data_IF_293129997949
#
_entry.id   IF_293129997949
#
_cell.length_a   1.000
_cell.length_b   1.000
_cell.length_c   1.000
_cell.angle_alpha   90.00
_cell.angle_beta   90.00
_cell.angle_gamma   90.00
#
_symmetry.space_group_name_H-M   'P 1'
#
loop_
_entity.id
_entity.type
_entity.pdbx_description
1 polymer ?
#
# COMPACT_ATOMS: atom_id res chain seq x y z
N UNK A 1 -12.24 -9.03 -8.72
CA UNK A 1 -11.25 -8.24 -9.56
C UNK A 1 -10.90 -9.12 -10.90
N UNK A 2 -11.17 -8.19 -12.01
CA UNK A 2 -11.12 -9.34 -13.97
C UNK A 2 -9.16 -9.20 -13.72
N UNK A 3 -8.65 -10.19 -14.38
CA UNK A 3 -6.96 -10.18 -14.61
C UNK A 3 -7.00 -9.06 -15.58
N UNK A 4 -7.82 -8.14 -16.72
CA UNK A 4 -7.87 -7.28 -17.41
C UNK A 4 -7.16 -5.99 -16.43
N UNK A 5 -8.50 -5.85 -15.18
CA UNK A 5 -8.33 -4.85 -14.47
C UNK A 5 -6.92 -4.71 -13.50
N UNK A 6 -6.57 -6.39 -13.71
CA UNK A 6 -5.42 -6.17 -12.70
C UNK A 6 -3.78 -5.83 -13.33
N UNK A 7 -3.86 -5.90 -14.78
CA UNK A 7 -2.96 -5.31 -15.33
C UNK A 7 -2.80 -4.50 -16.03
N UNK A 8 -3.68 -3.74 -16.09
CA UNK A 8 -3.84 -2.12 -16.24
C UNK A 8 -3.95 -1.07 -15.10
N UNK A 9 -3.00 -1.74 -13.36
CA UNK A 9 -3.31 -1.15 -12.59
C UNK A 9 -1.84 -0.05 -12.70
N UNK A 10 -1.60 0.70 -12.12
CA UNK A 10 -0.38 1.71 -12.14
C UNK A 10 0.71 0.37 -11.15
N UNK A 11 1.86 0.58 -12.03
CA UNK A 11 2.97 -0.19 -11.58
C UNK A 11 3.88 0.69 -11.42
N UNK A 12 4.60 1.74 -10.15
CA UNK A 12 5.50 2.25 -10.02
C UNK A 12 6.79 1.99 -9.18
N UNK A 13 6.93 0.07 -9.11
CA UNK A 13 8.05 -0.33 -8.42
C UNK A 13 9.55 0.21 -8.98
N UNK A 14 9.94 0.87 -10.29
CA UNK A 14 11.28 0.96 -10.69
C UNK A 14 11.30 2.36 -11.20
N UNK A 15 10.34 2.97 -10.40
CA UNK A 15 10.41 4.69 -10.73
C UNK A 15 11.80 4.51 -9.77
N UNK A 16 12.13 4.73 -8.49
CA UNK A 16 13.23 4.94 -7.58
C UNK A 16 14.74 4.06 -8.15
N UNK A 17 15.48 5.03 -8.28
CA UNK A 17 16.94 4.76 -8.99
C UNK A 17 17.57 3.37 -7.60
N UNK A 18 17.61 3.79 -6.68
CA UNK A 18 17.80 2.65 -5.43
C UNK A 18 17.17 1.53 -6.15
N UNK A 19 15.85 1.31 -6.74
CA UNK A 19 15.35 -0.10 -7.30
C UNK A 19 15.80 -0.61 -8.35
N UNK A 20 16.52 0.67 -9.38
CA UNK A 20 16.85 0.22 -10.58
C UNK A 20 18.08 -0.96 -9.98
N UNK A 21 18.84 -0.07 -9.27
CA UNK A 21 19.91 -0.82 -8.90
C UNK A 21 20.21 -2.10 -8.11
N UNK A 22 18.65 -2.33 -7.46
CA UNK A 22 18.70 -3.39 -6.88
C UNK A 22 18.70 -4.70 -7.93
N UNK A 23 17.65 -4.06 -8.70
CA UNK A 23 16.96 -4.86 -10.13
C UNK A 23 18.21 -5.64 -10.69
N UNK A 24 19.22 -4.67 -11.21
CA UNK A 24 20.64 -4.77 -11.92
C UNK A 24 21.89 -5.57 -10.97
N UNK A 25 22.02 -5.41 -9.65
CA UNK A 25 22.48 -6.43 -9.44
C UNK A 25 22.12 -7.92 -8.47
N UNK A 26 20.91 -7.40 -8.12
CA UNK A 26 20.52 -8.98 -7.98
C UNK A 26 20.24 -9.80 -9.20
N UNK A 27 20.17 -9.31 -9.87
CA UNK A 27 19.92 -10.51 -11.26
C UNK A 27 20.85 -10.94 -11.36
N UNK A 28 22.23 -10.17 -11.85
CA UNK A 28 23.21 -10.59 -12.42
C UNK A 28 23.99 -11.48 -11.10
N UNK A 29 23.71 -11.07 -10.23
CA UNK A 29 24.74 -11.99 -8.73
C UNK A 29 23.65 -12.43 -8.96
N UNK A 30 22.24 -13.27 -8.96
CA UNK A 30 21.50 -14.36 -8.92
C UNK A 30 21.56 -15.13 -9.85
N UNK A 31 21.91 -14.56 -11.13
CA UNK A 31 22.42 -15.82 -12.26
C UNK A 31 23.57 -16.47 -12.22
N UNK A 32 24.34 -15.49 -11.85
CA UNK A 32 26.13 -15.87 -11.66
C UNK A 32 25.67 -17.44 -10.88
N UNK A 33 25.02 -17.13 -9.30
CA UNK A 33 24.69 -18.26 -8.64
C UNK A 33 24.19 -19.27 -8.57
N UNK A 34 23.19 -18.51 -9.60
CA UNK A 34 21.85 -19.81 -9.98
C UNK A 34 22.37 -20.65 -10.98
N UNK A 35 23.73 -20.20 -11.85
CA UNK A 35 24.39 -21.23 -12.56
C UNK A 35 25.35 -22.16 -11.94
N UNK A 36 26.21 -21.65 -10.84
CA UNK A 36 26.88 -22.43 -10.39
C UNK A 36 26.64 -22.95 -9.73
N UNK A 37 25.59 -22.93 -9.13
CA UNK A 37 24.82 -23.94 -8.13
C UNK A 37 23.83 -25.04 -9.03
N UNK A 38 23.33 -25.02 -9.63
CA UNK A 38 22.35 -25.50 -10.41
C UNK A 38 22.73 -26.22 -11.78
N UNK A 39 24.15 -26.27 -12.19
CA UNK A 39 24.24 -25.96 -13.66
C UNK A 39 23.49 -26.15 -14.47
N UNK A 40 22.80 -25.93 -15.04
CA UNK A 40 21.27 -25.83 -15.80
C UNK A 40 21.94 -26.50 -16.83
N UNK A 41 22.98 -26.08 -17.23
CA UNK A 41 23.97 -26.88 -18.79
C UNK A 41 24.99 -27.79 -18.99
N UNK A 42 24.58 -28.34 -17.54
CA UNK A 42 26.54 -29.18 -17.37
C UNK A 42 27.38 -28.73 -18.22
N UNK A 43 27.80 -27.34 -17.34
CA UNK A 43 29.35 -26.43 -17.65
C UNK A 43 30.25 -26.95 -17.08
N UNK A 44 30.05 -27.61 -15.81
CA UNK A 44 30.89 -27.68 -15.18
C UNK A 44 31.25 -29.80 -14.96
N UNK A 45 32.29 -29.74 -15.56
CA UNK A 45 32.86 -31.64 -15.46
C UNK A 45 33.08 -31.34 -13.77
N UNK A 46 32.73 -32.68 -12.89
CA UNK A 46 32.65 -32.71 -11.56
C UNK A 46 34.06 -33.00 -11.54
N UNK A 47 35.49 -33.18 -12.39
CA UNK A 47 36.85 -33.81 -12.42
C UNK A 47 37.64 -32.93 -12.31
N UNK A 48 37.05 -31.50 -13.05
CA UNK A 48 37.80 -30.44 -12.94
C UNK A 48 37.14 -29.01 -12.94
N UNK A 49 36.77 -28.23 -11.82
CA UNK A 49 36.16 -27.13 -12.30
C UNK A 49 37.15 -26.06 -12.68
N UNK A 50 37.18 -26.39 -13.95
CA UNK A 50 37.79 -25.62 -15.22
C UNK A 50 37.59 -23.99 -14.52
N UNK A 51 39.15 -23.34 -14.92
CA UNK A 51 39.06 -21.80 -14.78
C UNK A 51 38.17 -20.93 -15.91
N UNK A 52 38.23 -21.84 -16.89
CA UNK A 52 36.97 -21.56 -18.03
C UNK A 52 35.66 -21.65 -17.85
N UNK A 53 35.07 -22.51 -17.38
CA UNK A 53 33.81 -22.70 -16.74
C UNK A 53 33.61 -21.48 -15.80
N UNK A 54 34.48 -20.76 -14.95
CA UNK A 54 33.98 -20.16 -13.82
C UNK A 54 33.96 -18.93 -15.03
N UNK A 55 34.63 -18.57 -15.57
CA UNK A 55 35.09 -17.75 -16.77
C UNK A 55 33.73 -17.41 -17.55
N UNK A 56 33.01 -18.25 -18.21
CA UNK A 56 31.58 -18.35 -18.86
C UNK A 56 30.94 -17.61 -17.76
N UNK A 57 30.88 -18.28 -16.28
CA UNK A 57 29.64 -17.67 -15.24
C UNK A 57 29.72 -16.30 -14.93
N UNK A 58 31.06 -15.93 -15.23
CA UNK A 58 30.87 -14.13 -14.65
C UNK A 58 30.93 -13.78 -16.14
N UNK A 59 31.28 -14.35 -17.06
CA UNK A 59 30.40 -13.47 -18.62
C UNK A 59 29.26 -13.43 -18.50
N UNK A 60 28.70 -14.11 -18.32
CA UNK A 60 26.66 -14.37 -18.03
C UNK A 60 26.22 -13.35 -17.30
N UNK A 61 27.00 -13.28 -15.98
CA UNK A 61 27.18 -12.05 -14.97
C UNK A 61 27.23 -10.67 -15.25
N UNK A 62 27.93 -10.27 -15.85
CA UNK A 62 28.84 -9.41 -16.53
C UNK A 62 27.58 -8.77 -17.59
N UNK A 63 27.27 -9.69 -18.80
CA UNK A 63 26.48 -9.49 -19.69
C UNK A 63 25.23 -9.18 -19.07
N UNK A 64 24.86 -9.77 -17.97
CA UNK A 64 23.19 -9.20 -17.46
C UNK A 64 23.17 -7.85 -16.76
N UNK A 65 24.32 -7.85 -15.98
CA UNK A 65 24.76 -6.17 -15.51
C UNK A 65 25.12 -5.61 -16.67
N UNK A 66 25.68 -5.30 -17.89
CA UNK A 66 26.03 -4.06 -18.71
C UNK A 66 24.26 -4.27 -19.48
N UNK A 67 23.57 -5.19 -19.85
CA UNK A 67 22.55 -5.14 -20.74
C UNK A 67 21.09 -4.15 -19.36
N UNK A 68 21.15 -4.76 -18.27
CA UNK A 68 20.16 -4.34 -17.42
C UNK A 68 20.47 -2.59 -16.65
N UNK A 69 21.75 -2.30 -16.95
CA UNK A 69 21.87 -1.09 -16.70
C UNK A 69 22.19 -0.24 -17.54
N UNK A 70 22.40 -0.85 -18.93
CA UNK A 70 21.30 0.02 -20.22
C UNK A 70 20.29 0.28 -20.62
N UNK A 71 19.61 -0.49 -20.04
CA UNK A 71 18.17 -0.68 -20.40
C UNK A 71 17.31 -0.02 -18.76
N UNK A 72 17.42 -0.41 -18.02
CA UNK A 72 16.97 0.17 -16.45
C UNK A 72 17.60 1.52 -15.89
N UNK A 73 18.93 1.58 -16.79
CA UNK A 73 19.37 3.77 -16.40
C UNK A 73 19.25 4.82 -17.18
N UNK A 74 19.43 3.97 -18.67
CA UNK A 74 19.43 5.01 -20.06
C UNK A 74 17.98 4.57 -20.39
N UNK A 75 17.99 3.44 -20.78
CA UNK A 75 17.02 3.33 -22.17
C UNK A 75 15.40 4.05 -21.61
N UNK A 76 15.32 3.09 -20.75
CA UNK A 76 13.99 3.25 -19.45
C UNK A 76 13.47 4.65 -19.27
N UNK A 77 14.76 5.59 -19.22
CA UNK A 77 14.53 7.22 -18.90
C UNK A 77 14.11 7.93 -20.26
N UNK A 78 14.95 7.40 -21.17
CA UNK A 78 14.42 8.07 -22.33
C UNK A 78 12.72 7.33 -22.99
N UNK A 79 12.57 6.02 -22.77
CA UNK A 79 11.22 5.28 -23.14
C UNK A 79 10.18 5.91 -22.79
N UNK A 80 10.07 5.97 -20.70
CA UNK A 80 9.18 6.32 -19.79
C UNK A 80 8.81 7.73 -19.69
N UNK A 81 9.36 8.75 -20.45
CA UNK A 81 9.35 10.22 -20.50
C UNK A 81 8.18 10.46 -19.26
N UNK A 82 8.30 10.34 -17.84
CA UNK A 82 7.46 10.35 -16.41
C UNK A 82 6.18 10.02 -17.10
N UNK A 83 5.80 9.13 -17.56
CA UNK A 83 3.93 8.23 -17.28
C UNK A 83 4.47 6.81 -16.45
N UNK A 84 3.78 7.08 -15.50
CA UNK A 84 3.36 5.65 -14.94
C UNK A 84 2.68 4.57 -15.84
N UNK A 85 3.69 3.87 -15.70
CA UNK A 85 3.16 2.17 -16.75
C UNK A 85 2.47 1.00 -15.71
N UNK A 86 1.43 0.40 -16.29
CA UNK A 86 1.22 -0.89 -16.22
C UNK A 86 1.90 -1.50 -15.82
N UNK A 87 1.30 -2.29 -15.04
CA UNK A 87 1.70 -3.83 -14.74
C UNK A 87 2.40 -4.85 -16.30
N UNK A 88 0.94 -4.75 -17.53
CA UNK A 88 1.62 -5.19 -18.49
C UNK A 88 2.49 -4.77 -19.50
N UNK A 89 2.42 -3.10 -19.18
CA UNK A 89 3.97 -2.13 -20.18
C UNK A 89 5.50 -2.99 -19.24
N UNK A 90 5.20 -2.91 -18.18
CA UNK A 90 6.78 -3.98 -17.22
C UNK A 90 6.94 -5.57 -17.68
N UNK A 91 5.90 -6.21 -17.56
CA UNK A 91 6.06 -7.26 -18.58
C UNK A 91 6.47 -6.98 -19.74
N UNK A 92 5.83 -6.63 -20.49
CA UNK A 92 6.45 -6.33 -22.10
C UNK A 92 7.38 -6.33 -22.07
N UNK A 93 8.47 -4.78 -21.41
CA UNK A 93 9.60 -4.69 -21.00
C UNK A 93 10.83 -5.33 -20.85
N UNK A 94 10.75 -6.27 -19.58
CA UNK A 94 11.26 -7.17 -18.88
C UNK A 94 11.09 -8.70 -20.34
N UNK A 95 10.25 -8.84 -20.97
CA UNK A 95 10.45 -9.83 -22.29
C UNK A 95 11.15 -9.14 -23.25
N UNK A 96 11.11 -8.02 -23.62
CA UNK A 96 11.82 -6.65 -24.51
C UNK A 96 13.62 -7.09 -23.97
N UNK A 97 14.15 -6.84 -22.33
CA UNK A 97 14.89 -6.95 -21.77
C UNK A 97 15.79 -8.96 -22.14
N UNK A 98 15.01 -9.66 -21.67
CA UNK A 98 15.26 -10.98 -22.07
C UNK A 98 15.78 -11.70 -23.75
N UNK A 99 15.20 -10.44 -24.75
CA UNK A 99 15.31 -10.72 -26.12
C UNK A 99 16.47 -10.37 -26.33
N UNK A 100 16.85 -8.40 -25.48
CA UNK A 100 17.90 -8.39 -25.64
C UNK A 100 19.49 -9.11 -25.66
N UNK A 101 19.13 -9.87 -24.21
CA UNK A 101 19.58 -10.57 -23.64
C UNK A 101 20.04 -11.93 -24.63
N UNK A 102 18.97 -12.42 -24.91
CA UNK A 102 19.79 -13.26 -26.24
C UNK A 102 20.34 -13.06 -27.55
N UNK A 103 20.09 -12.06 -27.94
CA UNK A 103 20.43 -11.19 -29.42
C UNK A 103 21.71 -11.33 -28.92
N UNK A 104 22.24 -10.51 -27.61
CA UNK A 104 23.78 -10.10 -27.14
C UNK A 104 24.32 -11.41 -26.95
N UNK A 105 23.71 -12.89 -26.69
CA UNK A 105 24.33 -14.01 -26.82
C UNK A 105 25.09 -14.50 -27.98
N UNK A 106 23.65 -14.12 -28.77
CA UNK A 106 23.84 -14.80 -30.44
C UNK A 106 24.87 -13.83 -30.85
N UNK A 107 24.91 -12.51 -30.70
CA UNK A 107 26.21 -12.03 -31.20
C UNK A 107 27.70 -12.42 -30.78
N UNK A 108 27.72 -12.71 -29.38
CA UNK A 108 28.92 -13.53 -28.76
C UNK A 108 29.47 -14.81 -29.23
N UNK A 109 28.34 -15.54 -29.24
CA UNK A 109 29.07 -16.71 -30.62
C UNK A 109 29.06 -16.64 -31.94
N UNK A 110 28.50 -15.69 -32.65
CA UNK A 110 29.12 -15.11 -34.01
C UNK A 110 30.18 -14.47 -34.28
N UNK A 111 31.29 -13.81 -32.89
CA UNK A 111 32.17 -13.41 -32.89
C UNK A 111 33.17 -14.55 -32.31
N UNK A 112 32.88 -15.47 -31.57
CA UNK A 112 33.26 -16.34 -31.57
C UNK A 112 33.81 -17.18 -32.21
N UNK A 113 32.69 -17.55 -33.34
CA UNK A 113 32.80 -18.45 -34.33
C UNK A 113 33.82 -17.78 -35.61
N UNK A 114 33.24 -16.35 -36.02
CA UNK A 114 34.85 -16.02 -36.94
C UNK A 114 35.98 -15.59 -36.44
N UNK A 115 35.94 -15.48 -34.91
CA UNK A 115 37.40 -15.37 -34.67
C UNK A 115 38.38 -16.59 -34.66
N UNK A 116 37.74 -17.49 -33.92
CA UNK A 116 38.37 -19.26 -33.92
C UNK A 116 38.13 -20.40 -34.67
N UNK A 117 37.61 -19.89 -35.77
CA UNK A 117 37.01 -21.13 -37.02
C UNK A 117 36.52 -22.58 -36.01
N UNK A 118 35.18 -21.55 -35.40
CA UNK A 118 34.91 -22.52 -34.22
C UNK A 118 33.53 -22.51 -34.17
N UNK A 119 32.62 -23.66 -35.37
CA UNK A 119 30.81 -23.21 -34.76
C UNK A 119 30.89 -24.10 -34.54
N UNK A 120 30.13 -23.92 -33.28
CA UNK A 120 29.37 -24.84 -32.64
C UNK A 120 27.64 -25.24 -32.72
N UNK A 121 27.54 -24.59 -34.09
CA UNK A 121 26.32 -25.08 -34.78
C UNK A 121 26.86 -25.72 -35.97
N UNK A 122 26.01 -27.24 -36.22
CA UNK A 122 26.27 -27.75 -37.33
C UNK A 122 25.85 -26.99 -38.13
N UNK A 123 26.13 -26.50 -39.54
CA UNK A 123 25.95 -25.84 -40.53
C UNK A 123 24.79 -26.36 -41.42
N UNK A 124 24.45 -27.61 -40.96
CA UNK A 124 23.47 -28.72 -41.93
C UNK A 124 21.92 -28.81 -41.04
N UNK A 125 22.02 -27.74 -40.31
CA UNK A 125 20.55 -27.08 -39.31
C UNK A 125 19.56 -26.57 -39.96
N UNK A 126 18.53 -27.44 -40.27
CA UNK A 126 17.53 -25.95 -40.61
C UNK A 126 17.55 -24.85 -39.94
N UNK A 127 16.87 -23.49 -41.14
CA UNK A 127 16.42 -22.24 -40.39
C UNK A 127 15.21 -22.41 -39.46
N UNK A 128 14.14 -23.70 -39.24
CA UNK A 128 13.04 -24.19 -38.34
C UNK A 128 13.89 -24.45 -37.45
N UNK A 129 15.05 -25.21 -37.17
CA UNK A 129 15.70 -25.79 -35.43
C UNK A 129 16.50 -24.44 -35.34
N UNK A 130 17.41 -23.85 -35.81
CA UNK A 130 17.95 -22.82 -35.50
C UNK A 130 17.04 -21.69 -34.67
N UNK A 131 15.93 -21.78 -35.21
CA UNK A 131 13.89 -20.94 -34.86
C UNK A 131 13.97 -21.17 -33.27
N UNK A 132 13.82 -23.12 -32.99
CA UNK A 132 13.59 -23.71 -31.97
C UNK A 132 13.97 -23.42 -30.80
N UNK A 133 15.76 -24.16 -30.96
CA UNK A 133 16.91 -23.45 -29.97
C UNK A 133 16.93 -21.61 -29.72
N UNK A 134 16.75 -20.87 -30.43
CA UNK A 134 16.28 -19.74 -30.21
C UNK A 134 15.30 -19.69 -28.98
N UNK A 135 14.16 -19.99 -29.39
CA UNK A 135 12.99 -19.81 -28.51
C UNK A 135 13.37 -20.66 -27.21
N UNK A 136 13.78 -21.64 -27.23
CA UNK A 136 13.55 -22.65 -26.37
C UNK A 136 14.63 -22.05 -25.01
N UNK A 137 16.21 -21.60 -25.60
CA UNK A 137 17.05 -20.93 -24.54
C UNK A 137 16.51 -19.37 -24.31
N UNK A 138 15.70 -18.59 -24.81
CA UNK A 138 14.95 -17.64 -24.44
C UNK A 138 13.84 -17.74 -23.30
N UNK A 139 12.98 -18.66 -23.68
CA UNK A 139 12.40 -19.27 -22.40
C UNK A 139 12.81 -19.89 -21.37
N UNK A 140 13.72 -20.48 -21.35
CA UNK A 140 14.69 -20.75 -20.14
C UNK A 140 15.53 -19.82 -19.48
N UNK A 141 16.04 -18.65 -20.16
CA UNK A 141 16.13 -17.43 -19.45
C UNK A 141 15.35 -16.52 -18.97
N UNK A 142 14.25 -16.69 -19.57
CA UNK A 142 12.49 -15.72 -19.09
C UNK A 142 12.98 -16.78 -17.88
N UNK A 143 12.36 -18.00 -17.78
CA UNK A 143 12.49 -18.48 -16.52
C UNK A 143 13.27 -18.42 -15.16
N UNK A 144 14.87 -18.04 -15.79
CA UNK A 144 15.82 -18.14 -14.75
C UNK A 144 15.40 -16.49 -14.05
N UNK A 145 15.12 -15.38 -15.16
CA UNK A 145 15.18 -14.27 -15.21
C UNK A 145 13.86 -13.79 -14.26
N UNK A 146 12.77 -14.61 -13.92
CA UNK A 146 11.31 -13.99 -13.41
C UNK A 146 11.92 -14.15 -11.61
N UNK A 147 12.53 -15.22 -10.87
CA UNK A 147 13.06 -14.99 -9.60
C UNK A 147 13.79 -13.62 -9.28
N UNK A 148 14.91 -13.14 -9.95
CA UNK A 148 15.57 -11.79 -9.75
C UNK A 148 14.14 -10.61 -9.58
N UNK A 149 13.83 -10.75 -11.00
CA UNK A 149 12.65 -9.51 -11.58
C UNK A 149 11.20 -9.45 -10.62
N UNK A 150 10.67 -10.90 -9.91
CA UNK A 150 9.91 -11.05 -8.77
C UNK A 150 10.21 -10.80 -7.93
N UNK A 151 11.68 -11.00 -7.35
CA UNK A 151 12.19 -10.77 -6.11
C UNK A 151 12.18 -9.52 -5.47
N UNK A 152 12.48 -8.53 -6.50
CA UNK A 152 12.52 -7.30 -6.50
C UNK A 152 11.23 -6.39 -6.28
N UNK A 153 10.45 -6.79 -7.01
CA UNK A 153 9.11 -6.16 -7.04
C UNK A 153 8.63 -6.55 -5.70
N UNK A 154 8.81 -8.01 -5.28
CA UNK A 154 8.06 -8.17 -3.83
C UNK A 154 8.79 -7.59 -2.77
N UNK A 155 9.85 -7.56 -2.82
CA UNK A 155 11.24 -6.80 -1.59
C UNK A 155 10.42 -5.47 -1.81
N UNK A 156 9.97 -4.53 -2.63
CA UNK A 156 10.02 -3.09 -2.55
C UNK A 156 8.59 -3.25 -2.35
N UNK A 157 7.47 -4.02 -2.55
CA UNK A 157 6.07 -4.15 -2.36
C UNK A 157 6.15 -4.08 -0.44
N UNK A 158 7.09 -5.21 -0.22
CA UNK A 158 7.15 -5.37 1.03
C UNK A 158 7.44 -4.07 2.18
N UNK A 159 8.64 -3.63 1.44
CA UNK A 159 9.55 -1.90 1.53
C UNK A 159 8.04 -1.47 1.93
N UNK A 160 7.79 -1.09 0.99
CA UNK A 160 6.70 0.51 0.90
C UNK A 160 5.43 -0.06 1.92
N UNK A 161 5.29 -1.49 2.17
CA UNK A 161 3.82 -1.46 3.24
C UNK A 161 4.58 -1.23 4.53
N UNK A 162 5.94 -1.72 4.88
CA UNK A 162 6.35 -1.89 6.37
C UNK A 162 6.34 -0.25 6.41
N UNK A 163 6.64 0.94 5.96
CA UNK A 163 6.64 2.38 6.09
C UNK A 163 5.33 2.70 6.10
N UNK A 164 4.35 2.61 5.31
CA UNK A 164 2.80 2.82 5.82
C UNK A 164 2.42 2.15 6.58
N UNK A 165 2.67 1.38 7.02
CA UNK A 165 2.23 0.84 8.54
C UNK A 165 3.00 1.56 9.38
N UNK A 166 4.19 1.83 9.24
CA UNK A 166 4.75 2.53 10.46
C UNK A 166 4.52 4.26 10.51
N UNK A 167 4.33 4.82 9.32
CA UNK A 167 3.10 6.40 9.25
C UNK A 167 1.84 5.54 10.11
N UNK A 168 1.26 4.65 9.49
CA UNK A 168 -0.70 4.82 10.10
C UNK A 168 -0.22 4.31 11.77
N UNK A 169 0.82 4.14 12.14
CA UNK A 169 1.28 3.53 13.80
C UNK A 169 1.48 4.86 14.37
N UNK A 170 2.56 5.93 13.83
CA UNK A 170 2.86 7.10 14.23
C UNK A 170 1.63 8.17 14.46
N UNK A 171 0.63 8.04 13.35
CA UNK A 171 -0.50 8.81 13.60
C UNK A 171 -1.04 8.29 14.58
N UNK A 172 -1.94 7.04 14.42
CA UNK A 172 -2.31 6.61 15.59
C UNK A 172 -1.97 7.09 17.13
N UNK A 173 -0.77 6.57 17.20
CA UNK A 173 0.04 7.15 18.71
C UNK A 173 -0.33 8.45 18.87
N UNK A 174 -0.03 9.54 17.90
CA UNK A 174 0.17 11.22 18.31
C UNK A 174 -1.71 11.42 18.62
N UNK A 175 -2.29 10.78 17.87
CA UNK A 175 -3.86 10.26 18.28
C UNK A 175 -4.90 10.26 19.65
N UNK A 176 -3.48 9.13 19.80
CA UNK A 176 -3.73 8.43 20.98
C UNK A 176 -3.66 9.59 22.39
N UNK A 177 -2.33 10.40 22.17
CA UNK A 177 -2.06 11.02 23.02
C UNK A 177 -2.93 12.15 22.93
N UNK A 178 -3.93 12.55 21.60
CA UNK A 178 -4.76 14.18 21.93
C UNK A 178 -5.97 13.31 22.86
N UNK A 179 -6.39 12.16 22.32
CA UNK A 179 -7.66 11.75 23.28
C UNK A 179 -7.57 11.48 24.32
N UNK A 180 -6.28 10.78 25.16
CA UNK A 180 -5.99 10.82 26.63
C UNK A 180 -6.07 12.41 27.37
N UNK A 181 -5.69 13.05 26.43
CA UNK A 181 -6.13 14.65 27.22
C UNK A 181 -7.60 14.74 26.96
N UNK A 182 -7.97 14.62 26.03
CA UNK A 182 -9.68 14.96 25.88
C UNK A 182 -10.12 13.76 27.35
N UNK A 183 -9.62 13.01 27.31
CA UNK A 183 -10.43 11.56 28.46
C UNK A 183 -10.06 12.19 29.85
N UNK A 184 -9.67 12.86 29.96
CA UNK A 184 -9.75 13.04 31.29
C UNK A 184 -10.83 13.56 32.26
N UNK A 185 -10.64 12.76 33.04
CA UNK A 185 -11.72 12.56 33.84
C UNK A 185 -12.05 13.89 34.88
N UNK A 186 -11.16 15.15 34.15
CA UNK A 186 -11.39 16.35 34.79
C UNK A 186 -12.05 17.87 33.97
N UNK A 187 -12.31 16.81 33.22
CA UNK A 187 -12.92 18.06 31.81
C UNK A 187 -14.69 18.10 31.99
N UNK A 188 -14.75 19.17 33.25
CA UNK A 188 -16.22 19.83 33.16
C UNK A 188 -16.92 20.62 31.98
N UNK A 189 -17.90 20.24 31.29
CA UNK A 189 -18.35 20.76 29.92
C UNK A 189 -19.44 21.79 30.93
N UNK A 190 -19.31 23.12 30.66
CA UNK A 190 -20.67 23.78 30.42
C UNK A 190 -21.51 24.13 29.48
N UNK A 191 -22.98 23.56 29.51
CA UNK A 191 -23.91 23.77 28.86
C UNK A 191 -24.88 25.18 28.99
N UNK A 192 -24.49 26.42 27.88
CA UNK A 192 -25.13 27.63 28.34
C UNK A 192 -26.36 27.80 27.21
N UNK A 193 -26.97 28.57 27.55
CA UNK A 193 -28.38 29.00 27.42
C UNK A 193 -28.21 30.06 26.60
N UNK A 194 -28.96 30.45 25.50
CA UNK A 194 -29.16 31.38 24.84
C UNK A 194 -28.82 33.12 25.38
N UNK A 195 -28.82 33.09 26.68
CA UNK A 195 -28.44 34.55 27.91
C UNK A 195 -27.36 34.24 28.45
N UNK A 196 -26.32 33.21 28.11
CA UNK A 196 -25.11 32.89 28.86
C UNK A 196 -25.27 31.99 29.64
N UNK A 197 -26.32 31.65 30.57
CA UNK A 197 -26.34 31.07 32.17
C UNK A 197 -26.45 29.60 31.64
N UNK A 198 -25.29 29.01 32.96
CA UNK A 198 -24.96 27.64 32.79
C UNK A 198 -26.60 26.88 33.10
N UNK A 199 -27.07 25.78 32.32
CA UNK A 199 -27.87 25.28 32.70
C UNK A 199 -27.55 23.60 32.80
N UNK A 200 -26.37 23.45 32.25
CA UNK A 200 -25.80 21.62 32.55
C UNK A 200 -24.12 22.34 32.63
N UNK A 201 -23.74 21.45 33.88
CA UNK A 201 -22.76 21.48 33.86
C UNK A 201 -22.47 19.79 34.21
N UNK A 202 -21.48 18.96 33.57
CA UNK A 202 -21.27 17.70 32.96
C UNK A 202 -19.95 17.23 32.89
N UNK A 203 -19.51 16.22 33.43
CA UNK A 203 -18.24 15.39 32.64
C UNK A 203 -18.47 14.94 31.54
N UNK A 204 -17.25 15.41 30.27
CA UNK A 204 -17.27 15.18 29.00
C UNK A 204 -17.68 13.74 28.53
N UNK A 205 -17.71 12.97 29.36
CA UNK A 205 -18.07 11.74 28.89
C UNK A 205 -19.38 10.98 29.70
N UNK A 206 -19.56 12.02 30.21
CA UNK A 206 -21.19 11.77 30.32
C UNK A 206 -21.87 12.56 29.19
N UNK A 207 -21.69 12.86 28.62
CA UNK A 207 -22.66 13.97 26.96
C UNK A 207 -22.23 12.45 26.24
N UNK A 208 -23.25 12.20 25.24
CA UNK A 208 -23.85 11.38 24.78
C UNK A 208 -23.59 11.60 23.32
N UNK A 209 -24.79 12.57 23.34
CA UNK A 209 -25.51 13.42 21.77
C UNK A 209 -26.25 14.68 21.95
N UNK A 210 -26.44 15.39 21.13
CA UNK A 210 -26.91 16.92 21.08
C UNK A 210 -28.40 16.73 19.82
N UNK A 211 -29.11 17.04 19.91
CA UNK A 211 -30.51 16.90 19.05
C UNK A 211 -30.75 18.60 19.07
N UNK A 212 -31.16 18.64 17.75
CA UNK A 212 -32.21 20.40 17.65
C UNK A 212 -32.92 20.18 17.38
N UNK A 213 -33.50 20.93 18.29
CA UNK A 213 -34.95 21.22 18.10
C UNK A 213 -36.20 22.24 18.52
N UNK A 214 -36.00 22.90 16.92
CA UNK A 214 -36.00 24.47 17.11
C UNK A 214 -35.04 25.64 17.53
N UNK A 215 -35.38 26.03 18.65
CA UNK A 215 -35.05 26.98 19.88
C UNK A 215 -34.24 26.01 20.82
N UNK A 216 -34.28 25.13 21.02
CA UNK A 216 -33.73 23.76 22.20
C UNK A 216 -33.06 22.91 21.30
N UNK A 217 -32.09 22.77 22.26
CA UNK A 217 -31.03 21.54 21.80
C UNK A 217 -31.40 20.59 23.16
N UNK A 218 -31.64 19.57 22.59
CA UNK A 218 -32.20 18.68 23.66
C UNK A 218 -30.47 17.81 23.88
N UNK A 219 -29.84 17.68 25.01
CA UNK A 219 -28.59 17.01 25.32
C UNK A 219 -28.67 15.86 25.75
N UNK A 220 -28.66 14.59 25.62
CA UNK A 220 -28.50 13.18 25.97
C UNK A 220 -27.09 13.23 26.64
N UNK A 221 -27.67 12.55 28.15
CA UNK A 221 -25.84 12.51 28.92
C UNK A 221 -26.39 11.11 29.87
N UNK A 222 -25.02 10.82 30.22
CA UNK A 222 -25.34 9.91 31.48
C UNK A 222 -25.47 10.53 32.84
N UNK A 223 -26.69 10.54 33.55
CA UNK A 223 -26.84 10.98 35.18
C UNK A 223 -26.45 9.93 36.11
N UNK A 224 -27.26 10.29 37.26
CA UNK A 224 -27.16 9.12 38.46
C UNK A 224 -28.35 7.84 38.00
N UNK A 225 -29.55 8.35 37.40
CA UNK A 225 -30.26 6.95 36.98
C UNK A 225 -30.08 6.38 35.77
N UNK A 226 -28.99 6.46 35.08
CA UNK A 226 -28.87 6.08 33.22
C UNK A 226 -28.76 6.92 32.34
N UNK A 227 -29.29 7.05 31.93
CA UNK A 227 -29.60 7.68 30.27
C UNK A 227 -30.68 9.05 30.56
N UNK A 228 -30.28 10.11 30.64
CA UNK A 228 -31.37 11.51 30.73
C UNK A 228 -30.86 12.08 29.64
N UNK A 229 -32.41 12.78 29.69
CA UNK A 229 -32.52 14.14 28.42
C UNK A 229 -32.67 15.00 29.15
N UNK A 230 -32.07 16.62 28.61
CA UNK A 230 -32.64 18.15 29.26
C UNK A 230 -32.50 19.25 28.09
N UNK A 231 -33.64 19.57 27.76
CA UNK A 231 -33.64 20.63 26.76
C UNK A 231 -33.01 21.61 27.36
N UNK A 232 -32.33 22.46 26.72
CA UNK A 232 -31.83 23.77 26.75
C UNK A 232 -31.88 24.76 25.80
N UNK A 233 -32.39 25.47 26.03
CA UNK A 233 -32.54 26.39 25.00
C UNK A 233 -31.37 27.55 24.48
N UNK A 234 -30.70 26.99 23.11
CA UNK A 234 -29.60 27.63 22.45
C UNK A 234 -29.69 26.62 21.59
N UNK A 235 -28.38 27.10 20.67
CA UNK A 235 -28.44 26.90 18.68
C UNK A 235 -27.45 25.68 19.26
N UNK A 236 -27.97 24.69 18.01
CA UNK A 236 -26.44 23.34 18.47
C UNK A 236 -25.23 23.78 17.85
N UNK A 237 -25.44 24.95 16.82
CA UNK A 237 -23.49 25.54 16.34
C UNK A 237 -22.92 26.18 17.52
N UNK A 238 -23.97 26.97 18.21
CA UNK A 238 -23.12 27.78 19.37
C UNK A 238 -22.22 26.47 20.47
N UNK A 239 -22.86 25.81 21.19
CA UNK A 239 -22.47 24.61 21.97
C UNK A 239 -21.41 23.77 20.64
N UNK A 240 -21.41 23.44 19.81
CA UNK A 240 -20.28 23.16 19.14
C UNK A 240 -19.49 23.58 18.76
N UNK A 241 -19.48 25.17 18.61
CA UNK A 241 -18.55 26.08 18.56
C UNK A 241 -17.45 25.82 20.27
N UNK A 242 -18.19 25.93 21.30
CA UNK A 242 -17.85 25.49 22.87
C UNK A 242 -17.03 24.22 22.84
N UNK A 243 -17.32 23.52 21.73
CA UNK A 243 -16.76 22.02 22.21
C UNK A 243 -15.77 21.90 20.81
N UNK A 244 -15.40 22.79 20.60
CA UNK A 244 -14.58 22.81 19.21
C UNK A 244 -13.11 21.96 19.04
N UNK A 245 -12.44 22.07 20.69
CA UNK A 245 -11.35 21.37 21.13
C UNK A 245 -11.56 19.56 21.84
N UNK A 246 -13.09 19.22 21.50
CA UNK A 246 -13.84 18.21 22.18
C UNK A 246 -14.00 17.15 20.89
N UNK A 247 -13.81 16.02 21.47
CA UNK A 247 -14.23 14.75 19.97
C UNK A 247 -16.13 15.11 20.17
N UNK A 248 -16.81 15.80 19.90
CA UNK A 248 -17.92 15.72 19.92
C UNK A 248 -18.40 16.57 18.49
N UNK A 249 -19.07 16.00 17.74
CA UNK A 249 -18.97 16.07 16.06
C UNK A 249 -20.25 16.24 15.91
N UNK A 250 -20.75 16.90 14.54
CA UNK A 250 -22.22 17.68 13.96
C UNK A 250 -21.54 16.08 13.09
N UNK A 251 -23.08 15.58 13.39
CA UNK A 251 -22.70 14.16 12.23
C UNK A 251 -24.38 14.24 11.62
N UNK A 252 -24.95 15.06 11.47
CA UNK A 252 -26.45 15.33 10.76
C UNK A 252 -26.43 16.63 10.80
N UNK A 253 -27.52 17.45 10.09
CA UNK A 253 -27.75 18.50 10.40
C UNK A 253 -28.45 18.90 11.70
N UNK A 254 -28.80 17.84 12.18
CA UNK A 254 -29.75 18.47 13.93
C UNK A 254 -29.37 17.65 14.69
N UNK A 255 -28.03 16.75 14.44
CA UNK A 255 -27.48 16.16 15.50
C UNK A 255 -26.11 15.94 15.36
N UNK A 256 -25.66 16.53 17.02
CA UNK A 256 -24.28 16.16 16.98
C UNK A 256 -24.05 14.57 18.26
N UNK A 257 -22.71 14.44 18.13
CA UNK A 257 -22.06 13.22 18.63
C UNK A 257 -20.93 13.28 19.89
N UNK A 258 -20.91 12.66 20.69
CA UNK A 258 -19.84 12.29 21.12
C UNK A 258 -18.88 11.17 21.02
N UNK A 259 -17.89 11.23 20.39
CA UNK A 259 -17.36 9.87 19.91
C UNK A 259 -17.11 9.31 21.13
N UNK A 260 -16.39 9.95 22.29
CA UNK A 260 -16.62 9.23 23.34
C UNK A 260 -16.89 7.83 23.65
N UNK A 261 -18.31 8.13 23.53
CA UNK A 261 -19.45 7.48 23.67
C UNK A 261 -19.99 6.41 22.11
N UNK A 262 -19.43 6.65 21.48
CA UNK A 262 -19.92 5.44 20.50
C UNK A 262 -19.00 4.53 20.07
N UNK A 263 -19.59 3.86 19.73
CA UNK A 263 -19.12 1.83 19.52
C UNK A 263 -19.71 1.76 18.17
N UNK A 264 -20.11 1.99 17.26
CA UNK A 264 -19.76 1.67 16.17
C UNK A 264 -20.79 2.73 14.81
N UNK A 265 -20.22 2.19 13.72
CA UNK A 265 -21.51 3.10 12.88
C UNK A 265 -21.64 2.01 11.41
N UNK A 266 -23.38 1.66 11.50
CA UNK A 266 -23.97 0.65 10.84
C UNK A 266 -24.99 1.16 9.83
N UNK A 267 -25.03 0.12 8.98
CA UNK A 267 -26.29 0.92 7.89
C UNK A 267 -27.32 -0.42 8.23
N UNK A 268 -28.46 0.67 8.18
CA UNK A 268 -29.67 0.18 8.42
C UNK A 268 -30.98 0.88 7.90
N UNK A 269 -31.64 0.25 6.97
CA UNK A 269 -32.70 0.55 6.09
C UNK A 269 -32.35 1.50 5.02
N UNK A 270 -31.22 1.44 4.60
CA UNK A 270 -30.41 2.36 3.45
C UNK A 270 -30.05 3.74 4.20
N UNK A 271 -29.90 3.86 5.17
CA UNK A 271 -29.32 4.93 6.52
C UNK A 271 -28.56 4.77 7.00
N UNK A 272 -27.82 5.68 7.38
CA UNK A 272 -26.42 5.42 8.25
C UNK A 272 -26.60 5.63 9.85
N UNK A 273 -26.36 4.88 10.80
CA UNK A 273 -26.34 5.26 12.57
C UNK A 273 -25.43 4.75 13.00
N UNK A 274 -25.36 5.71 14.19
CA UNK A 274 -24.20 5.72 15.48
C UNK A 274 -24.72 4.73 15.79
N UNK A 275 -24.09 3.85 16.83
CA UNK A 275 -25.11 3.12 18.13
C UNK A 275 -23.94 3.88 19.15
N UNK A 276 -24.36 4.11 20.37
CA UNK A 276 -23.52 4.25 21.59
C UNK A 276 -23.39 2.96 22.38
N UNK A 277 -22.44 2.94 22.61
CA UNK A 277 -21.64 2.47 24.10
C UNK A 277 -22.27 2.10 24.94
N UNK A 278 -22.84 0.77 25.41
CA UNK A 278 -23.86 0.50 26.48
C UNK A 278 -25.43 0.29 26.45
N UNK A 279 -25.86 1.35 25.04
CA UNK A 279 -26.86 1.81 24.82
C UNK A 279 -27.12 2.09 23.81
N UNK A 280 -27.71 0.16 23.04
CA UNK A 280 -27.86 0.02 21.40
C UNK A 280 -29.47 0.51 20.86
N UNK A 281 -30.04 0.35 21.62
CA UNK A 281 -31.70 1.24 21.24
C UNK A 281 -31.50 2.33 21.07
N UNK A 282 -29.95 2.93 21.76
CA UNK A 282 -29.93 4.65 20.94
C UNK A 282 -29.22 4.57 19.78
N UNK A 283 -29.78 4.88 18.50
CA UNK A 283 -29.51 5.83 17.42
C UNK A 283 -29.41 7.28 17.31
N UNK A 284 -28.26 7.45 16.81
CA UNK A 284 -28.09 8.55 16.58
C UNK A 284 -27.66 8.55 14.76
N UNK A 285 -28.60 9.51 13.85
CA UNK A 285 -28.69 9.41 12.18
C UNK A 285 -27.37 9.72 11.90
N UNK A 286 -26.61 9.69 10.60
CA UNK A 286 -25.70 10.02 9.88
C UNK A 286 -26.06 10.17 8.72
N UNK A 287 -26.07 11.82 8.25
CA UNK A 287 -26.28 12.12 6.45
C UNK A 287 -24.91 12.23 6.00
N UNK A 288 -24.77 12.22 5.14
CA UNK A 288 -23.89 11.27 3.85
C UNK A 288 -23.08 12.78 3.77
N UNK A 289 -23.50 13.98 3.89
CA UNK A 289 -22.28 15.08 4.17
C UNK A 289 -21.31 14.74 5.29
N UNK A 290 -22.05 14.13 6.27
CA UNK A 290 -20.82 13.90 7.44
C UNK A 290 -20.06 12.81 7.50
N UNK A 291 -20.99 11.50 6.69
CA UNK A 291 -20.57 10.29 6.74
C UNK A 291 -18.74 10.44 6.43
N UNK A 292 -18.13 10.80 5.45
CA UNK A 292 -16.67 10.65 5.79
C UNK A 292 -16.21 11.22 6.76
N UNK A 293 -16.06 12.26 6.98
CA UNK A 293 -15.70 12.94 8.42
C UNK A 293 -15.85 11.71 9.56
N UNK A 294 -17.10 11.58 10.10
CA UNK A 294 -17.19 10.83 11.12
C UNK A 294 -16.61 9.18 10.67
N UNK A 295 -16.68 8.51 9.50
CA UNK A 295 -15.81 7.66 9.41
C UNK A 295 -14.49 7.66 9.73
N UNK A 296 -13.71 8.64 9.28
CA UNK A 296 -12.73 9.04 9.31
C UNK A 296 -12.39 8.95 11.38
N UNK A 297 -12.94 9.44 11.65
CA UNK A 297 -13.29 9.28 13.20
C UNK A 297 -13.21 8.61 13.82
N UNK A 298 -14.35 7.77 13.40
CA UNK A 298 -14.73 6.55 13.86
C UNK A 298 -13.35 5.35 13.76
N UNK A 299 -13.63 5.32 13.07
CA UNK A 299 -11.45 4.31 12.28
C UNK A 299 -10.63 4.53 13.58
N UNK A 300 -10.58 6.02 13.66
CA UNK A 300 -9.49 6.41 14.54
C UNK A 300 -10.25 6.33 16.21
N UNK A 301 -11.21 6.11 16.20
CA UNK A 301 -11.77 5.90 17.92
C UNK A 301 -12.00 3.91 17.80
N UNK A 302 -12.23 3.42 16.91
CA UNK A 302 -12.28 2.03 17.18
C UNK A 302 -11.16 0.93 17.33
N UNK A 303 -9.82 1.51 17.36
CA UNK A 303 -8.97 0.79 18.15
C UNK A 303 -8.10 0.86 19.33
N UNK A 304 -8.96 1.79 20.30
CA UNK A 304 -9.12 1.46 21.78
C UNK A 304 -9.57 0.70 21.98
N UNK A 305 -11.01 -0.31 21.53
CA UNK A 305 -11.31 -1.22 21.57
C UNK A 305 -11.19 -2.66 21.89
N UNK A 306 -10.12 -3.04 21.14
CA UNK A 306 -9.19 -4.37 20.46
C UNK A 306 -7.96 -4.17 21.09
N UNK A 307 -7.56 -3.19 21.87
CA UNK A 307 -5.85 -2.98 22.46
C UNK A 307 -6.44 -3.19 24.20
N UNK A 308 -7.88 -3.17 24.80
CA UNK A 308 -8.13 -3.14 26.31
C UNK A 308 -8.79 -4.91 26.16
#
# INVERSE_FOLDING_TARGET
MRVKEFLDLPFDYFSEDKAKWLYVISSSLFVMLFIFIYEPFGVFDFDRVDGFAFFLVLLEGVKIFITLLATQLFLRKRVLKNKVWSLKNHLLYFMGEVLLLQIFTLLIYKCIEVFYDFSPFDYQRSFIEYAWIFFDVYISKTLVMIYPFGGTILYIYVSRLKVAKKELEEELLAMQDDYDRWGGHDNMIEVLDENGNVNLLLPLEHIISLESQNQYVLVNYIGSEGLEKKLVRTQLKKILSELEEYPVLQCHRSYAVNLLNTASLKVMEKKNYLLIKNYETMRVPVSKTYLAQIREMLMMSVVKSQVN
#
